data_IF_082009388401
#
_entry.id   IF_082009388401
#
_cell.length_a   1.000
_cell.length_b   1.000
_cell.length_c   1.000
_cell.angle_alpha   90.00
_cell.angle_beta   90.00
_cell.angle_gamma   90.00
#
_symmetry.space_group_name_H-M   'P 1'
#
loop_
_entity.id
_entity.type
_entity.pdbx_description
1 polymer ?
#
# COMPACT_ATOMS: atom_id res chain seq x y z
N UNK A 1 5.01 6.83 -26.32
CA UNK A 1 6.19 6.21 -26.07
C UNK A 1 6.28 5.13 -25.27
N UNK A 2 5.86 4.90 -24.26
CA UNK A 2 5.53 3.92 -22.49
C UNK A 2 4.42 3.00 -23.06
N UNK A 3 3.45 3.51 -24.03
CA UNK A 3 2.02 2.51 -24.30
C UNK A 3 2.59 1.21 -26.03
N UNK A 4 3.38 2.05 -26.47
CA UNK A 4 4.31 1.19 -27.07
C UNK A 4 4.91 0.08 -26.88
N UNK A 5 5.87 0.33 -26.10
CA UNK A 5 6.43 -0.87 -25.41
C UNK A 5 5.45 -1.41 -24.21
N UNK A 6 4.53 -1.16 -23.95
CA UNK A 6 3.76 -2.29 -22.87
C UNK A 6 2.75 -2.76 -24.29
N UNK A 7 2.80 -2.52 -25.31
CA UNK A 7 2.18 -3.29 -26.22
C UNK A 7 2.69 -4.27 -26.89
N UNK A 8 4.03 -4.16 -27.21
CA UNK A 8 5.24 -4.82 -27.10
C UNK A 8 5.48 -5.80 -26.77
N UNK A 9 5.70 -5.60 -25.04
CA UNK A 9 6.16 -6.81 -24.24
C UNK A 9 5.18 -7.52 -24.03
N UNK A 10 3.56 -7.19 -23.92
CA UNK A 10 1.94 -8.20 -24.33
C UNK A 10 2.22 -9.21 -25.06
N UNK A 11 3.04 -9.06 -26.36
CA UNK A 11 3.11 -9.98 -27.03
C UNK A 11 3.88 -11.01 -27.32
N UNK A 12 5.26 -10.49 -26.09
CA UNK A 12 6.40 -11.48 -25.64
C UNK A 12 5.75 -12.39 -24.85
N UNK A 13 6.30 -14.03 -24.72
CA UNK A 13 6.09 -15.52 -24.95
C UNK A 13 5.68 -15.34 -23.40
N UNK A 14 4.10 -15.87 -22.89
CA UNK A 14 3.43 -15.88 -21.86
C UNK A 14 4.45 -16.72 -21.01
N UNK A 15 4.70 -17.65 -21.01
CA UNK A 15 5.77 -18.53 -20.00
C UNK A 15 6.95 -17.83 -19.24
N UNK A 16 7.79 -17.61 -20.07
CA UNK A 16 8.14 -16.54 -19.23
C UNK A 16 8.27 -15.54 -17.90
N UNK A 17 6.73 -14.60 -18.40
CA UNK A 17 6.27 -13.77 -17.38
C UNK A 17 6.01 -14.28 -16.26
N UNK A 18 5.33 -15.18 -16.49
CA UNK A 18 4.44 -16.08 -14.95
C UNK A 18 5.91 -16.47 -13.91
N UNK A 19 6.90 -16.77 -14.17
CA UNK A 19 7.98 -16.98 -13.53
C UNK A 19 8.71 -15.56 -13.03
N UNK A 20 8.69 -15.21 -13.92
CA UNK A 20 9.26 -13.55 -13.12
C UNK A 20 8.54 -13.06 -12.66
N UNK A 21 7.38 -12.78 -12.83
CA UNK A 21 6.20 -12.22 -11.62
C UNK A 21 6.13 -12.93 -10.46
N UNK A 22 6.42 -14.49 -10.33
CA UNK A 22 6.53 -15.19 -8.85
C UNK A 22 7.54 -14.41 -8.15
N UNK A 23 8.90 -14.34 -8.55
CA UNK A 23 10.16 -13.97 -8.24
C UNK A 23 9.87 -12.45 -7.40
N UNK A 24 9.12 -11.46 -8.59
CA UNK A 24 8.75 -9.97 -7.97
C UNK A 24 8.21 -10.09 -7.03
N UNK A 25 7.21 -10.96 -7.04
CA UNK A 25 5.65 -11.00 -5.93
C UNK A 25 6.08 -11.53 -4.45
N UNK A 26 7.78 -12.50 -4.45
CA UNK A 26 8.28 -12.62 -3.14
C UNK A 26 9.08 -11.46 -3.07
N UNK A 27 9.91 -11.08 -4.06
CA UNK A 27 10.61 -9.60 -3.23
C UNK A 27 9.78 -8.55 -2.66
N UNK A 28 8.38 -8.47 -3.56
CA UNK A 28 7.41 -7.34 -2.59
C UNK A 28 6.98 -8.28 -1.21
N UNK A 29 6.69 -9.14 -0.66
CA UNK A 29 6.49 -9.30 0.38
C UNK A 29 7.88 -9.54 1.74
N UNK A 30 8.84 -10.03 1.09
CA UNK A 30 10.57 -9.41 1.53
C UNK A 30 10.28 -8.04 1.94
N UNK A 31 10.33 -7.01 1.25
CA UNK A 31 10.72 -5.96 1.61
C UNK A 31 9.08 -5.22 2.58
N UNK A 32 8.00 -5.75 1.89
CA UNK A 32 7.05 -5.83 3.36
C UNK A 32 7.17 -6.26 4.71
N UNK A 33 8.13 -7.55 4.77
CA UNK A 33 8.15 -7.80 6.05
C UNK A 33 9.93 -6.77 6.73
N UNK A 34 10.63 -6.93 6.02
CA UNK A 34 11.93 -5.63 6.24
C UNK A 34 11.41 -4.77 6.52
N UNK A 35 10.26 -3.81 5.85
CA UNK A 35 10.01 -2.60 6.35
C UNK A 35 8.83 -2.30 7.88
N UNK A 36 7.81 -3.67 7.80
CA UNK A 36 7.58 -3.77 9.28
C UNK A 36 8.53 -4.11 10.44
N UNK A 37 8.87 -4.61 9.99
CA UNK A 37 10.95 -4.94 11.17
C UNK A 37 11.44 -3.51 11.04
N UNK A 38 11.37 -2.67 10.42
CA UNK A 38 12.54 -1.41 10.26
C UNK A 38 11.37 -0.37 11.11
N UNK A 39 10.16 -0.30 11.04
CA UNK A 39 9.45 0.50 11.41
C UNK A 39 9.41 0.39 13.14
N UNK A 40 8.71 -0.96 13.36
CA UNK A 40 9.56 -1.56 14.73
C UNK A 40 10.47 -1.21 16.09
N UNK A 41 11.96 -0.91 15.26
CA UNK A 41 13.04 -0.62 15.12
C UNK A 41 13.40 1.29 15.32
N UNK A 42 12.60 1.50 14.24
CA UNK A 42 12.10 3.05 14.65
C UNK A 42 11.20 3.39 15.94
N UNK A 43 10.54 2.95 16.10
CA UNK A 43 9.52 3.27 16.91
C UNK A 43 9.73 2.85 18.41
N UNK A 44 10.93 1.94 18.55
CA UNK A 44 11.80 1.30 19.90
C UNK A 44 12.78 2.28 19.67
N UNK A 45 13.12 3.35 18.99
CA UNK A 45 14.55 4.07 19.31
C UNK A 45 15.64 3.97 18.30
N UNK A 46 15.81 2.65 17.78
CA UNK A 46 16.81 2.28 16.76
C UNK A 46 17.12 3.12 15.30
N UNK A 47 16.51 4.62 15.33
CA UNK A 47 16.94 5.67 15.25
C UNK A 47 18.24 6.69 14.92
N UNK A 48 18.53 7.15 14.03
CA UNK A 48 19.79 8.07 14.28
C UNK A 48 19.67 9.17 15.19
N UNK A 49 18.20 9.46 15.90
CA UNK A 49 18.19 10.28 16.82
C UNK A 49 18.07 9.75 18.48
N UNK A 50 18.26 8.61 18.47
CA UNK A 50 18.23 7.41 19.85
C UNK A 50 16.88 7.72 20.52
N UNK A 51 15.73 8.46 19.84
CA UNK A 51 15.11 8.53 20.78
C UNK A 51 13.73 8.09 20.36
N UNK A 52 12.90 7.42 21.68
CA UNK A 52 11.72 6.92 21.63
C UNK A 52 10.34 7.66 20.95
N UNK A 53 10.50 6.97 19.79
CA UNK A 53 9.11 7.49 18.98
C UNK A 53 8.01 7.31 18.98
N UNK A 54 7.91 6.02 19.60
CA UNK A 54 6.25 5.06 19.12
C UNK A 54 5.04 5.74 20.16
N UNK A 55 4.92 6.82 20.63
CA UNK A 55 3.51 7.14 21.25
C UNK A 55 3.78 8.91 21.33
N UNK A 56 5.05 9.53 20.96
CA UNK A 56 5.30 10.91 20.59
C UNK A 56 4.24 11.68 19.99
N UNK A 57 4.12 10.94 18.70
CA UNK A 57 3.11 11.90 17.40
C UNK A 57 1.76 11.44 17.79
N UNK A 58 0.88 10.66 18.82
CA UNK A 58 -0.36 10.45 19.24
C UNK A 58 -0.48 11.57 20.04
N UNK A 59 0.22 12.34 20.65
CA UNK A 59 -0.33 13.54 22.12
C UNK A 59 0.50 14.54 21.09
N UNK A 60 1.97 14.79 20.53
CA UNK A 60 2.59 16.13 19.97
C UNK A 60 3.11 16.01 18.52
N UNK A 61 2.57 16.26 17.83
CA UNK A 61 1.21 17.25 17.44
C UNK A 61 -0.13 16.36 16.86
N UNK A 62 -0.85 16.13 17.78
CA UNK A 62 -2.22 15.76 17.19
C UNK A 62 -2.56 14.49 15.93
N UNK A 63 -3.18 13.67 16.78
CA UNK A 63 -3.51 12.44 15.43
C UNK A 63 -4.47 12.28 14.62
N UNK A 64 -5.03 13.75 14.63
CA UNK A 64 -5.26 14.64 13.50
C UNK A 64 -4.97 15.46 13.02
N UNK A 65 -4.11 15.63 12.46
CA UNK A 65 -3.53 16.77 11.65
C UNK A 65 -4.51 17.56 10.23
N UNK A 66 -4.25 18.49 10.10
CA UNK A 66 -5.11 19.26 8.93
C UNK A 66 -4.65 18.28 7.31
N UNK A 67 -5.58 18.42 6.41
CA UNK A 67 -5.21 18.10 5.10
C UNK A 67 -4.52 19.26 4.65
N UNK A 68 -2.68 18.60 4.44
CA UNK A 68 -2.16 19.47 4.31
C UNK A 68 -1.53 18.78 2.68
N UNK A 69 -1.93 19.51 1.65
CA UNK A 69 -1.58 19.13 0.17
C UNK A 69 -0.14 19.87 0.15
N UNK A 70 0.67 18.73 0.06
CA UNK A 70 2.21 19.64 -0.56
C UNK A 70 2.31 20.03 -1.40
N UNK A 71 1.45 19.69 -2.45
CA UNK A 71 1.87 20.13 -4.05
C UNK A 71 1.17 21.44 -4.32
N UNK A 72 -0.15 22.10 -3.85
CA UNK A 72 -1.36 22.48 -3.53
C UNK A 72 -1.23 24.17 -2.94
N UNK A 73 -0.15 23.95 -2.12
CA UNK A 73 0.07 24.97 -0.57
C UNK A 73 -1.17 25.36 -0.18
N UNK A 74 -2.59 24.22 -0.10
CA UNK A 74 -3.70 24.96 0.31
C UNK A 74 -4.25 24.07 1.90
N UNK A 75 -3.74 25.25 2.71
CA UNK A 75 -4.05 24.64 4.14
C UNK A 75 -5.70 25.55 4.23
N UNK A 76 -7.00 24.16 4.08
CA UNK A 76 -7.82 24.13 4.61
C UNK A 76 -7.73 24.75 6.30
N UNK A 77 -8.09 26.12 6.46
CA UNK A 77 -8.47 26.35 7.76
C UNK A 77 -9.91 26.35 8.00
N UNK A 78 -9.88 25.70 8.90
CA UNK A 78 -11.84 25.49 9.58
C UNK A 78 -12.32 24.85 10.30
N UNK A 79 -13.62 24.46 10.54
CA UNK A 79 -14.36 23.55 11.09
C UNK A 79 -14.72 21.68 10.05
N UNK A 80 -14.64 22.22 9.13
CA UNK A 80 -14.43 20.98 7.99
C UNK A 80 -13.47 20.48 7.76
N UNK A 81 -11.82 20.66 8.32
CA UNK A 81 -11.23 20.14 7.47
C UNK A 81 -11.06 18.72 8.06
N UNK A 82 -11.52 18.84 9.29
CA UNK A 82 -11.15 17.20 9.54
C UNK A 82 -11.57 16.01 8.58
N UNK A 83 -13.30 16.71 8.74
CA UNK A 83 -14.15 15.86 7.77
C UNK A 83 -13.26 15.65 6.34
N UNK A 84 -12.76 16.12 6.05
CA UNK A 84 -12.22 16.80 4.33
C UNK A 84 -11.19 15.86 3.90
N UNK A 85 -10.27 15.63 5.67
CA UNK A 85 -8.88 14.92 5.64
C UNK A 85 -9.62 13.18 5.77
N UNK A 86 -10.78 13.27 6.54
CA UNK A 86 -11.32 11.38 6.94
C UNK A 86 -11.42 11.51 5.15
N UNK A 87 -12.21 12.09 4.30
CA UNK A 87 -12.81 11.77 2.99
C UNK A 87 -11.15 11.57 2.02
N UNK A 88 -9.92 12.33 1.90
CA UNK A 88 -9.31 12.06 1.40
C UNK A 88 -8.55 11.08 1.72
N UNK A 89 -8.10 10.24 3.33
CA UNK A 89 -7.48 9.10 3.25
C UNK A 89 -8.81 7.88 2.67
N UNK A 90 -9.42 7.77 2.79
CA UNK A 90 -10.10 7.40 2.54
C UNK A 90 -9.83 6.79 0.57
N UNK A 91 -10.06 8.16 0.04
CA UNK A 91 -9.80 7.99 -1.31
C UNK A 91 -8.82 7.70 -1.88
N UNK A 92 -7.75 8.04 -0.70
CA UNK A 92 -6.15 6.87 -0.71
C UNK A 92 -5.83 5.59 -0.51
N UNK A 93 -6.82 5.16 0.26
CA UNK A 93 -6.53 3.82 0.84
C UNK A 93 -7.82 3.25 -0.28
N UNK A 94 -8.56 3.59 -0.98
CA UNK A 94 -9.52 2.46 -1.95
C UNK A 94 -8.12 2.46 -3.26
N UNK A 95 -7.43 3.70 -3.61
CA UNK A 95 -6.78 3.53 -4.55
C UNK A 95 -5.50 2.46 -4.21
N UNK A 96 -5.03 2.38 -2.98
CA UNK A 96 -4.08 1.49 -2.59
C UNK A 96 -4.47 -0.14 -2.60
N UNK A 97 -5.94 -0.56 -2.41
CA UNK A 97 -6.24 -1.50 -2.16
C UNK A 97 -6.82 -2.12 -3.99
N UNK A 98 -7.18 -0.87 -4.78
CA UNK A 98 -7.60 -2.10 -6.16
C UNK A 98 -7.05 -2.91 -6.92
N UNK A 99 -5.99 -3.35 -6.39
CA UNK A 99 -5.44 -5.07 -6.92
C UNK A 99 -6.06 -5.94 -6.25
N UNK A 100 -6.51 -5.90 -4.88
CA UNK A 100 -6.64 -6.94 -4.23
C UNK A 100 -8.29 -7.77 -4.97
N UNK A 101 -9.23 -7.03 -5.97
CA UNK A 101 -10.18 -7.81 -6.23
C UNK A 101 -10.18 -8.81 -7.17
N UNK A 102 -8.96 -8.15 -8.28
CA UNK A 102 -8.41 -9.27 -9.04
C UNK A 102 -8.04 -11.07 -8.27
N UNK A 103 -7.21 -11.07 -7.38
CA UNK A 103 -7.11 -12.16 -6.87
C UNK A 103 -8.48 -12.79 -6.33
N UNK A 104 -9.82 -11.51 -5.72
CA UNK A 104 -10.68 -12.50 -5.68
C UNK A 104 -11.28 -13.09 -6.81
N UNK A 105 -11.54 -12.59 -7.88
CA UNK A 105 -12.40 -12.92 -8.76
C UNK A 105 -11.21 -14.20 -9.87
N UNK A 106 -10.20 -14.26 -9.56
CA UNK A 106 -9.09 -15.61 -9.60
C UNK A 106 -9.59 -16.76 -9.10
N UNK A 107 -9.34 -16.76 -8.03
CA UNK A 107 -10.05 -17.70 -7.15
C UNK A 107 -10.32 -18.85 -7.47
N UNK A 108 -11.96 -18.44 -7.83
CA UNK A 108 -12.61 -19.59 -8.82
C UNK A 108 -12.30 -19.94 -10.51
N UNK A 109 -11.53 -19.74 -10.39
CA UNK A 109 -11.04 -20.11 -11.88
C UNK A 109 -9.71 -21.00 -11.71
N UNK A 110 -9.42 -21.42 -10.24
CA UNK A 110 -8.04 -22.02 -9.88
C UNK A 110 -8.48 -23.55 -10.32
N UNK A 111 -7.55 -24.57 -10.54
CA UNK A 111 -7.78 -26.00 -10.62
C UNK A 111 -8.84 -26.78 -9.72
N UNK A 112 -8.59 -26.60 -8.03
CA UNK A 112 -8.65 -26.76 -6.83
C UNK A 112 -9.53 -26.10 -6.04
N UNK A 113 -10.91 -25.47 -6.55
CA UNK A 113 -11.58 -24.53 -6.25
C UNK A 113 -12.15 -25.29 -4.59
N UNK A 114 -12.25 -26.11 -3.97
CA UNK A 114 -13.01 -26.93 -3.31
C UNK A 114 -11.98 -26.87 -1.80
N UNK A 115 -10.93 -26.87 -2.21
CA UNK A 115 -9.30 -26.51 -1.56
C UNK A 115 -8.84 -25.02 -0.74
N UNK A 116 -9.57 -23.93 -1.78
CA UNK A 116 -9.01 -22.82 -1.50
C UNK A 116 -9.95 -22.52 -1.12
N UNK A 117 -11.41 -21.94 -1.30
CA UNK A 117 -12.57 -21.42 -0.84
C UNK A 117 -13.26 -21.63 0.42
N UNK A 118 -13.10 -20.42 1.13
CA UNK A 118 -13.47 -20.72 2.70
C UNK A 118 -15.13 -21.08 3.20
N UNK A 119 -15.44 -22.40 3.79
CA UNK A 119 -16.57 -23.26 3.50
C UNK A 119 -17.33 -21.75 4.71
N UNK A 120 -18.73 -21.58 4.69
CA UNK A 120 -19.25 -20.39 5.33
C UNK A 120 -19.33 -21.37 7.01
#
# INVERSE_FOLDING_TARGET
MLLVLITSINILGVRFFGEIEFWFSVVKVCICLGLICMLLVIVLGGGPTKDRLGFRFWNNPEAFREYQEPSTDLIIEGDLVHSVSFVSVLVTSMFANSGCELVGITFPECAAQEVQVPRP
#
